data_IF_752480963260
#
_entry.id   IF_752480963260
#
_cell.length_a   1.000
_cell.length_b   1.000
_cell.length_c   1.000
_cell.angle_alpha   90.00
_cell.angle_beta   90.00
_cell.angle_gamma   90.00
#
_symmetry.space_group_name_H-M   'P 1'
#
loop_
_entity.id
_entity.type
_entity.pdbx_description
1 polymer ?
#
# COMPACT_ATOMS: atom_id res chain seq x y z
N UNK A 1 17.96 2.92 13.06
CA UNK A 1 17.05 2.63 12.03
C UNK A 1 16.57 3.82 11.30
N UNK A 2 17.49 4.28 10.43
CA UNK A 2 17.29 5.22 9.56
C UNK A 2 17.61 4.90 8.40
N UNK A 3 17.08 3.69 7.83
CA UNK A 3 17.38 3.17 6.60
C UNK A 3 16.19 3.37 5.65
N UNK A 4 15.34 3.09 5.95
CA UNK A 4 13.85 3.58 5.08
C UNK A 4 13.06 5.09 5.13
N UNK A 5 13.42 5.73 5.86
CA UNK A 5 13.31 7.57 5.24
C UNK A 5 14.40 7.46 4.27
N UNK A 6 15.55 7.09 3.97
CA UNK A 6 16.26 7.13 3.27
C UNK A 6 15.77 6.42 2.03
N UNK A 7 15.48 5.48 1.70
CA UNK A 7 14.92 4.32 0.63
C UNK A 7 13.62 5.54 0.23
N UNK A 8 12.43 5.91 1.25
CA UNK A 8 11.49 6.65 0.22
C UNK A 8 11.78 8.00 -0.02
N UNK A 9 13.03 8.25 0.48
CA UNK A 9 13.26 9.64 -0.19
C UNK A 9 14.35 9.74 -1.39
N UNK A 10 15.13 8.83 -1.73
CA UNK A 10 15.62 8.16 -2.68
C UNK A 10 14.64 8.16 -3.64
N UNK A 11 13.59 6.95 -3.38
CA UNK A 11 12.36 6.72 -4.55
C UNK A 11 11.97 8.08 -4.72
N UNK A 12 11.67 8.86 -3.76
CA UNK A 12 10.71 10.22 -4.20
C UNK A 12 11.40 11.13 -4.97
N UNK A 13 12.99 11.01 -4.82
CA UNK A 13 13.54 11.86 -5.57
C UNK A 13 13.80 11.38 -7.24
N UNK A 14 14.68 9.84 -7.10
CA UNK A 14 14.79 9.12 -8.45
C UNK A 14 13.84 8.82 -9.69
N UNK A 15 12.23 8.41 -8.62
CA UNK A 15 11.39 7.96 -9.68
C UNK A 15 10.11 8.76 -9.15
N UNK A 16 10.61 9.80 -9.30
CA UNK A 16 8.88 11.18 -9.26
C UNK A 16 8.15 10.45 -9.66
N UNK A 17 8.04 10.59 -11.31
CA UNK A 17 6.96 10.05 -11.88
C UNK A 17 6.38 8.94 -11.98
N UNK A 18 6.92 7.81 -11.12
CA UNK A 18 6.49 6.60 -11.26
C UNK A 18 5.65 6.61 -9.65
N UNK A 19 6.04 7.66 -8.97
CA UNK A 19 5.26 7.83 -7.48
C UNK A 19 4.19 8.72 -7.60
N UNK A 20 4.07 9.84 -9.03
CA UNK A 20 2.85 10.13 -9.13
C UNK A 20 2.07 8.88 -9.82
N UNK A 21 2.30 8.65 -11.06
CA UNK A 21 1.83 7.38 -11.81
C UNK A 21 1.11 6.53 -10.72
N UNK A 22 1.83 6.15 -9.46
CA UNK A 22 0.77 5.43 -8.52
C UNK A 22 -0.31 5.68 -7.89
N UNK A 23 -0.15 7.21 -7.41
CA UNK A 23 -0.77 8.07 -7.22
C UNK A 23 -2.27 8.06 -7.53
N UNK A 24 -1.88 8.30 -8.55
CA UNK A 24 -2.87 8.55 -9.94
C UNK A 24 -3.63 7.27 -10.30
N UNK A 25 -3.38 5.94 -9.98
CA UNK A 25 -3.73 4.98 -10.14
C UNK A 25 -4.71 4.53 -8.77
N UNK A 26 -4.08 4.94 -7.78
CA UNK A 26 -4.58 4.64 -6.29
C UNK A 26 -6.20 5.61 -6.06
N UNK A 27 -5.84 6.78 -7.18
CA UNK A 27 -7.20 7.75 -6.72
C UNK A 27 -8.22 7.83 -8.00
N UNK A 28 -7.72 6.70 -9.11
CA UNK A 28 -8.42 6.96 -10.04
C UNK A 28 -9.74 5.96 -9.87
N UNK A 29 -11.15 6.04 -10.20
CA UNK A 29 -12.36 5.57 -9.70
C UNK A 29 -12.48 4.55 -10.64
N UNK A 30 -11.70 3.94 -11.77
CA UNK A 30 -12.06 2.66 -12.63
C UNK A 30 -10.90 1.72 -12.35
N UNK A 31 -9.23 2.48 -12.07
CA UNK A 31 -8.40 1.44 -12.12
C UNK A 31 -8.32 0.46 -11.28
N UNK A 32 -8.92 0.33 -10.02
CA UNK A 32 -9.04 -0.23 -8.96
C UNK A 32 -10.39 -0.57 -8.63
N UNK A 33 -11.37 -0.60 -9.42
CA UNK A 33 -13.28 -1.33 -9.54
C UNK A 33 -13.01 -2.25 -10.06
N UNK A 34 -12.83 -3.49 -9.16
CA UNK A 34 -13.73 -4.96 -9.59
C UNK A 34 -14.69 -4.91 -10.26
N UNK A 35 -15.01 -4.74 -11.80
CA UNK A 35 -16.29 -4.90 -11.95
C UNK A 35 -16.62 -6.58 -12.38
N UNK A 36 -15.92 -7.43 -12.20
CA UNK A 36 -16.51 -8.91 -12.22
C UNK A 36 -15.52 -10.44 -11.40
N UNK A 37 -15.84 -11.24 -11.97
CA UNK A 37 -14.64 -12.17 -11.02
C UNK A 37 -13.41 -12.37 -11.87
N UNK A 38 -13.61 -12.23 -13.16
CA UNK A 38 -12.29 -12.60 -13.82
C UNK A 38 -11.30 -10.90 -13.60
N UNK A 39 -11.47 -10.50 -12.97
CA UNK A 39 -10.86 -9.21 -12.83
C UNK A 39 -9.32 -9.25 -11.86
N UNK A 40 -8.23 -8.73 -12.49
CA UNK A 40 -7.16 -9.08 -11.76
C UNK A 40 -6.33 -7.48 -11.81
N UNK A 41 -5.69 -7.46 -10.43
CA UNK A 41 -5.73 -5.77 -10.18
C UNK A 41 -4.48 -5.55 -11.10
N UNK A 42 -3.96 -4.01 -11.67
CA UNK A 42 -2.89 -3.61 -12.29
C UNK A 42 -2.10 -3.84 -11.41
N UNK A 43 -0.95 -4.61 -12.42
CA UNK A 43 0.37 -4.64 -11.80
C UNK A 43 1.61 -4.08 -13.16
N UNK A 44 2.35 -3.53 -11.62
CA UNK A 44 2.98 -2.41 -11.97
C UNK A 44 4.82 -2.61 -11.91
N UNK A 45 5.18 -2.86 -12.95
CA UNK A 45 6.97 -3.05 -13.05
C UNK A 45 7.39 -1.78 -12.32
N UNK A 46 8.17 -1.75 -11.09
CA UNK A 46 8.62 -0.78 -10.34
C UNK A 46 10.15 -0.72 -10.77
N UNK A 47 10.79 0.25 -11.11
CA UNK A 47 11.76 0.88 -10.90
C UNK A 47 12.87 0.19 -10.08
N UNK A 48 14.13 -0.44 -10.62
CA UNK A 48 15.14 -0.68 -9.29
C UNK A 48 15.74 0.69 -8.51
N UNK A 49 15.66 0.12 -7.11
CA UNK A 49 16.14 1.16 -6.12
C UNK A 49 17.71 0.55 -5.96
N UNK A 50 18.19 0.96 -5.69
CA UNK A 50 20.02 0.70 -5.74
C UNK A 50 20.06 -1.04 -5.21
N UNK A 51 20.86 -1.58 -6.46
CA UNK A 51 20.79 -2.91 -5.82
C UNK A 51 20.62 -3.92 -5.40
N UNK A 52 19.17 -3.64 -5.65
CA UNK A 52 17.84 -4.34 -5.40
C UNK A 52 17.06 -4.85 -6.64
N UNK A 53 15.96 -6.25 -6.25
CA UNK A 53 15.75 -6.59 -7.04
C UNK A 53 14.24 -5.98 -8.03
N UNK A 54 14.14 -6.23 -9.11
CA UNK A 54 13.26 -5.69 -9.70
C UNK A 54 11.48 -6.08 -9.21
N UNK A 55 10.87 -5.47 -8.69
CA UNK A 55 10.08 -5.77 -7.99
C UNK A 55 8.21 -5.42 -8.69
N UNK A 56 7.59 -6.30 -8.54
CA UNK A 56 6.20 -5.50 -9.03
C UNK A 56 5.48 -5.40 -7.93
N UNK A 57 4.64 -4.36 -8.31
CA UNK A 57 3.22 -3.95 -7.22
C UNK A 57 1.97 -4.28 -7.78
N UNK A 58 1.29 -4.88 -7.02
CA UNK A 58 -0.29 -5.28 -7.48
C UNK A 58 -1.21 -4.51 -6.41
N UNK A 59 -1.87 -3.33 -6.87
CA UNK A 59 -3.03 -2.62 -6.14
C UNK A 59 -3.97 -2.99 -5.92
N UNK A 60 -4.82 -3.00 -5.05
CA UNK A 60 -6.18 -3.65 -5.07
C UNK A 60 -7.16 -2.31 -3.86
N UNK A 61 -8.17 -1.80 -4.23
CA UNK A 61 -8.69 -0.55 -3.35
C UNK A 61 -10.08 -1.46 -3.40
N UNK A 62 -10.90 -1.66 -2.13
CA UNK A 62 -11.94 -1.96 -1.86
C UNK A 62 -12.88 -1.07 -0.86
N UNK A 63 -14.13 -0.68 -0.63
CA UNK A 63 -15.04 0.25 0.18
C UNK A 63 -14.98 -0.47 1.67
N UNK A 64 -14.46 0.48 2.43
CA UNK A 64 -14.66 0.05 4.30
C UNK A 64 -16.37 0.11 4.16
N UNK A 65 -17.05 -0.88 4.96
CA UNK A 65 -18.52 -1.17 5.57
C UNK A 65 -18.24 -0.71 6.58
N UNK A 66 -19.47 -0.46 7.38
CA UNK A 66 -20.21 0.86 8.54
C UNK A 66 -19.05 0.11 10.12
N UNK A 67 -19.14 -1.53 9.64
CA UNK A 67 -18.40 -2.33 11.13
C UNK A 67 -17.03 -1.72 10.82
N UNK A 68 -16.22 -1.89 9.99
CA UNK A 68 -14.52 -0.64 9.97
C UNK A 68 -14.94 0.09 10.28
N UNK A 69 -15.34 1.52 9.80
CA UNK A 69 -15.47 2.45 10.42
C UNK A 69 -16.00 2.49 11.18
N UNK A 70 -16.23 1.89 12.19
CA UNK A 70 -16.66 2.00 13.55
C UNK A 70 -15.61 1.91 14.58
N UNK A 71 -15.02 0.44 14.18
CA UNK A 71 -13.95 0.41 14.50
C UNK A 71 -13.05 1.33 14.57
N UNK A 72 -12.84 1.90 13.60
CA UNK A 72 -11.55 3.02 13.28
C UNK A 72 -11.66 4.29 13.67
N UNK A 73 -13.20 4.55 14.08
CA UNK A 73 -13.65 5.41 14.72
C UNK A 73 -13.42 5.76 16.54
N UNK A 74 -13.65 4.15 16.98
CA UNK A 74 -13.31 4.03 18.30
C UNK A 74 -12.02 3.87 18.50
N UNK A 75 -10.99 3.95 17.42
CA UNK A 75 -9.19 3.39 17.79
C UNK A 75 -8.92 5.34 18.20
N UNK A 76 -9.88 6.32 17.10
CA UNK A 76 -9.51 7.55 17.75
C UNK A 76 -8.99 8.07 16.00
N UNK A 77 -9.29 8.22 15.00
CA UNK A 77 -9.14 8.25 13.84
C UNK A 77 -9.76 9.23 13.66
N UNK A 78 -8.82 10.46 13.01
CA UNK A 78 -9.75 11.74 12.77
C UNK A 78 -10.79 11.78 11.71
N UNK A 79 -10.25 10.82 10.81
CA UNK A 79 -11.25 10.92 9.50
C UNK A 79 -12.25 9.75 9.65
N UNK A 80 -13.24 9.81 8.62
CA UNK A 80 -14.41 8.43 8.43
C UNK A 80 -13.68 7.52 7.21
N UNK A 81 -13.00 6.41 7.59
CA UNK A 81 -12.36 5.72 6.16
C UNK A 81 -13.49 5.50 4.84
N UNK A 82 -13.07 5.69 3.60
CA UNK A 82 -13.72 5.34 2.97
C UNK A 82 -12.95 4.02 1.85
N UNK A 83 -11.80 4.20 1.89
CA UNK A 83 -11.19 2.51 1.34
C UNK A 83 -9.91 1.78 2.17
N UNK A 84 -10.12 0.43 1.92
CA UNK A 84 -8.81 0.23 2.11
C UNK A 84 -8.16 -0.01 1.02
N UNK A 85 -6.95 0.25 0.94
CA UNK A 85 -5.68 -0.13 0.00
C UNK A 85 -5.25 -1.19 0.21
N UNK A 86 -4.53 -2.29 -0.71
CA UNK A 86 -3.61 -3.28 -0.36
C UNK A 86 -2.37 -2.93 -1.59
N UNK A 87 -1.40 -2.76 -1.23
CA UNK A 87 -0.18 -3.19 -1.68
C UNK A 87 0.58 -4.12 -1.97
N UNK A 88 0.60 -5.42 -2.56
CA UNK A 88 1.73 -6.45 -2.75
C UNK A 88 2.30 -6.53 -3.37
N UNK A 89 3.44 -6.79 -3.03
CA UNK A 89 5.18 -6.52 -3.76
C UNK A 89 5.71 -7.96 -4.03
N UNK A 90 6.10 -8.27 -4.81
CA UNK A 90 6.49 -9.44 -5.21
C UNK A 90 7.86 -9.16 -6.35
N UNK A 91 8.47 -10.13 -5.87
CA UNK A 91 9.61 -10.30 -7.36
C UNK A 91 9.83 -10.69 -8.28
N UNK A 92 10.21 -10.70 -9.67
CA UNK A 92 9.73 -11.08 -10.54
C UNK A 92 10.68 -12.34 -10.56
N UNK A 93 12.04 -12.19 -10.13
CA UNK A 93 12.42 -13.73 -9.57
C UNK A 93 11.97 -14.99 -9.02
N UNK A 94 11.02 -14.28 -8.15
CA UNK A 94 10.25 -15.39 -7.27
C UNK A 94 10.58 -15.48 -6.31
N UNK A 95 12.07 -14.59 -5.66
CA UNK A 95 12.80 -14.32 -4.33
C UNK A 95 11.69 -13.64 -3.20
N UNK A 96 12.10 -14.06 -2.25
CA UNK A 96 11.68 -12.77 -1.38
C UNK A 96 11.96 -11.57 -1.19
N UNK A 97 10.74 -10.62 -1.62
CA UNK A 97 11.23 -9.25 -1.01
C UNK A 97 11.27 -8.47 -0.09
N UNK A 98 12.36 -8.09 -0.05
CA UNK A 98 12.80 -7.14 0.50
C UNK A 98 11.48 -6.22 1.05
N UNK A 99 11.39 -6.22 2.72
CA UNK A 99 10.17 -5.53 3.28
C UNK A 99 10.53 -3.70 3.80
N UNK A 100 11.85 -3.15 3.51
CA UNK A 100 12.57 -1.95 3.67
C UNK A 100 12.31 -1.36 2.32
N UNK A 101 12.54 -2.01 1.43
CA UNK A 101 11.91 -1.47 -0.14
C UNK A 101 10.56 -1.56 -0.60
N UNK A 102 9.75 -2.37 -0.21
CA UNK A 102 8.30 -2.28 0.12
C UNK A 102 8.00 -0.79 0.71
N UNK A 103 8.25 -0.70 1.84
CA UNK A 103 8.48 -0.28 3.26
C UNK A 103 8.72 1.15 2.02
N UNK A 104 9.54 1.71 1.74
CA UNK A 104 9.71 2.80 0.94
C UNK A 104 8.82 3.36 -0.19
N UNK A 105 8.58 2.12 -0.86
CA UNK A 105 7.90 2.85 -2.03
C UNK A 105 6.21 3.25 -1.26
N UNK A 106 5.60 2.57 -0.57
CA UNK A 106 4.40 3.11 0.47
C UNK A 106 4.90 4.75 1.53
N UNK A 107 5.95 5.16 1.72
CA UNK A 107 6.10 6.17 2.26
C UNK A 107 6.30 6.74 1.02
N UNK A 108 7.18 6.78 0.32
CA UNK A 108 7.16 7.62 -1.04
C UNK A 108 6.07 7.87 -2.02
N UNK A 109 5.09 7.69 -1.50
CA UNK A 109 3.50 7.53 -1.61
C UNK A 109 2.73 8.06 -0.91
N UNK A 110 2.98 8.42 0.34
CA UNK A 110 2.32 8.61 2.05
C UNK A 110 3.85 9.62 2.42
N UNK A 111 4.27 10.13 2.51
CA UNK A 111 5.71 10.71 3.06
C UNK A 111 4.99 11.20 4.76
N UNK A 112 3.83 11.14 5.18
CA UNK A 112 3.55 11.67 6.42
C UNK A 112 3.04 10.59 7.02
N UNK A 113 3.10 9.49 6.53
CA UNK A 113 2.07 8.65 7.49
C UNK A 113 3.22 7.95 8.31
N UNK A 114 2.25 7.53 9.58
CA UNK A 114 2.99 6.42 10.51
C UNK A 114 2.93 5.36 10.51
N UNK A 115 3.51 4.43 11.45
CA UNK A 115 3.06 3.42 11.65
C UNK A 115 1.70 2.47 11.66
N UNK A 116 1.48 3.13 12.09
CA UNK A 116 -0.25 2.87 13.14
C UNK A 116 -1.33 3.12 11.44
N UNK A 117 -1.06 3.88 10.50
CA UNK A 117 -1.51 3.73 9.20
C UNK A 117 -1.57 2.82 8.44
N UNK A 118 -0.27 2.23 8.31
CA UNK A 118 0.52 1.37 7.41
C UNK A 118 0.96 -0.03 7.60
N UNK A 119 0.33 -1.35 7.47
CA UNK A 119 0.26 -2.22 8.13
C UNK A 119 0.92 -3.27 7.06
N UNK A 120 1.93 -3.89 7.61
CA UNK A 120 2.68 -5.41 6.91
C UNK A 120 2.06 -6.48 7.29
N UNK A 121 1.29 -7.11 5.80
CA UNK A 121 0.66 -8.10 6.11
C UNK A 121 2.17 -9.32 6.17
N UNK A 122 2.38 -10.17 7.25
CA UNK A 122 3.19 -11.00 6.73
C UNK A 122 3.13 -12.23 5.36
N UNK A 123 4.46 -12.57 4.75
CA UNK A 123 4.08 -13.39 3.60
C UNK A 123 5.17 -13.95 3.32
N UNK A 124 5.62 -15.26 3.25
CA UNK A 124 7.43 -15.66 2.98
C UNK A 124 7.98 -15.25 1.72
N UNK A 125 7.13 -14.73 0.52
CA UNK A 125 7.52 -14.56 -0.90
C UNK A 125 7.01 -13.36 -1.18
N UNK A 126 6.48 -12.48 -0.82
CA UNK A 126 5.92 -11.09 -0.91
C UNK A 126 5.71 -9.97 0.28
N UNK A 127 5.74 -8.79 -0.17
CA UNK A 127 5.58 -7.65 1.09
C UNK A 127 4.24 -7.41 0.59
N UNK A 128 3.21 -7.23 1.42
CA UNK A 128 1.65 -6.78 1.27
C UNK A 128 1.69 -5.85 2.21
N UNK A 129 1.43 -4.86 1.65
CA UNK A 129 1.04 -3.38 3.04
C UNK A 129 -0.55 -3.20 2.50
N UNK A 130 -1.27 -2.75 3.50
CA UNK A 130 -2.71 -2.74 3.82
C UNK A 130 -2.67 -1.41 5.01
N UNK A 131 -3.52 -0.17 4.12
CA UNK A 131 -3.70 0.76 5.16
C UNK A 131 -5.21 1.39 4.89
N UNK A 132 -5.74 2.36 5.81
CA UNK A 132 -7.15 2.69 4.92
C UNK A 132 -6.91 4.28 4.65
N UNK A 133 -7.80 4.57 3.82
CA UNK A 133 -7.69 5.96 3.26
C UNK A 133 -9.28 6.63 3.16
N UNK A 134 -9.20 8.13 3.78
CA UNK A 134 -10.62 9.11 3.69
C UNK A 134 -10.63 8.71 2.36
N UNK A 135 -11.82 9.84 2.35
CA UNK A 135 -12.45 10.09 0.77
C UNK A 135 -11.59 11.13 -0.01
N UNK A 136 -10.42 11.68 0.43
CA UNK A 136 -9.72 12.43 -0.49
C UNK A 136 -8.52 11.42 -0.45
N UNK A 137 -8.12 10.46 0.29
CA UNK A 137 -7.34 9.67 -0.38
C UNK A 137 -6.17 9.43 0.42
N UNK A 138 -6.00 10.75 1.93
CA UNK A 138 -5.01 10.57 3.03
C UNK A 138 -5.51 9.00 4.18
N UNK A 139 -3.78 8.72 4.71
CA UNK A 139 -4.42 7.56 4.88
C UNK A 139 -4.38 8.38 6.61
N UNK A 140 -5.58 6.52 6.76
CA UNK A 140 -6.21 7.08 8.30
C UNK A 140 -5.62 6.30 8.90
N UNK A 141 -5.36 6.22 10.27
CA UNK A 141 -5.14 5.80 11.60
C UNK A 141 -5.88 4.45 12.01
N UNK A 142 -5.46 3.21 11.97
CA UNK A 142 -6.21 2.35 11.94
C UNK A 142 -5.63 1.20 13.12
N UNK A 143 -6.15 0.04 14.08
CA UNK A 143 -5.38 -0.73 14.36
C UNK A 143 -5.10 -2.15 13.72
N UNK A 144 -3.96 -2.66 13.39
CA UNK A 144 -3.42 -3.62 13.06
C UNK A 144 -4.52 -5.07 12.90
N UNK A 145 -4.99 -4.78 13.96
CA UNK A 145 -5.60 -6.18 14.14
C UNK A 145 -7.46 -6.12 13.28
N UNK A 146 -7.31 -4.96 12.90
CA UNK A 146 -8.66 -4.52 11.85
C UNK A 146 -8.47 -5.69 10.30
N UNK A 147 -6.77 -6.11 10.14
CA UNK A 147 -6.03 -6.39 8.80
C UNK A 147 -6.09 -7.93 9.27
N UNK A 148 -6.15 -8.09 10.54
CA UNK A 148 -5.68 -10.05 10.58
C UNK A 148 -7.04 -10.85 9.50
N UNK A 149 -7.47 -10.63 9.37
CA UNK A 149 -8.55 -11.63 8.44
C UNK A 149 -8.46 -11.61 6.83
N UNK A 150 -7.45 -10.32 6.28
CA UNK A 150 -7.23 -10.47 5.14
C UNK A 150 -5.93 -11.28 4.90
N UNK A 151 -6.28 -12.42 4.68
CA UNK A 151 -5.83 -13.31 4.20
C UNK A 151 -4.79 -13.70 2.60
N UNK A 152 -3.81 -13.20 2.35
CA UNK A 152 -3.26 -13.09 0.87
C UNK A 152 -3.21 -14.23 0.36
N UNK A 153 -4.52 -14.35 -0.64
CA UNK A 153 -4.59 -15.35 -1.86
C UNK A 153 -3.64 -14.99 -2.63
#
# INVERSE_FOLDING_TARGET
>A
MFYESTIAQEITHRFYDTVQALNTTVKHPRSLARPTGSWRPPVIALPRVIGKEHINLALTRRRVGPRAQAMVQGYGASARPAYIIEARFTAQSGAPVNPAVAEGWVHALYPDATEDMLHLLPHPYAATYVWLVDGHFEPVRSPSSLFAGLSVA
#
